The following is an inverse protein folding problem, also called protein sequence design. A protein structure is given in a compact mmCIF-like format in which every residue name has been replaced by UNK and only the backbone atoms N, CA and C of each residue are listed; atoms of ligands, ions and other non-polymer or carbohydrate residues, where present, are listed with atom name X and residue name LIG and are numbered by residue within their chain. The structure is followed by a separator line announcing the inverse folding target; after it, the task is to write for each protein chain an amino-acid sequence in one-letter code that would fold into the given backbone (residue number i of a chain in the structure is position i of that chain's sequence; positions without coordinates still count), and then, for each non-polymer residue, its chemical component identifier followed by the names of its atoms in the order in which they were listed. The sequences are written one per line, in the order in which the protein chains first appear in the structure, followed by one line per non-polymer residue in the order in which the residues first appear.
data_IF_075723120680
#
_entry.id   IF_075723120680
#
_cell.length_a   1.000
_cell.length_b   1.000
_cell.length_c   1.000
_cell.angle_alpha   90.00
_cell.angle_beta   90.00
_cell.angle_gamma   90.00
#
_symmetry.space_group_name_H-M   'P 1'
#
loop_
_entity.id
_entity.type
_entity.pdbx_description
1 polymer ?
#
# COMPACT_ATOMS: atom_id res chain seq x y z
N UNK A 1 8.39 17.81 -14.21
CA UNK A 1 9.47 17.44 -13.77
C UNK A 1 8.90 16.20 -13.46
N UNK A 2 9.95 14.99 -13.24
CA UNK A 2 9.30 13.89 -13.39
C UNK A 2 9.00 13.32 -11.81
N UNK A 3 9.51 14.23 -10.61
CA UNK A 3 8.95 14.23 -9.19
C UNK A 3 7.27 14.65 -9.21
N UNK A 4 6.85 15.49 -10.05
CA UNK A 4 5.39 15.98 -9.83
C UNK A 4 5.00 14.69 -10.72
N UNK A 5 5.23 13.80 -11.33
CA UNK A 5 4.94 12.37 -11.72
C UNK A 5 4.35 11.72 -10.82
N UNK A 6 5.59 11.40 -10.16
CA UNK A 6 5.29 10.58 -8.89
C UNK A 6 4.20 11.03 -7.70
N UNK A 7 4.57 12.35 -7.42
CA UNK A 7 3.24 12.75 -6.44
C UNK A 7 1.87 12.51 -7.22
N UNK A 8 1.88 12.43 -8.89
CA UNK A 8 0.46 12.67 -8.95
C UNK A 8 -0.43 11.55 -9.19
N UNK A 9 0.95 10.00 -9.06
CA UNK A 9 0.64 8.61 -8.92
C UNK A 9 0.27 8.50 -7.39
N UNK A 10 0.98 8.90 -6.58
CA UNK A 10 0.38 8.42 -5.29
C UNK A 10 -0.81 9.28 -5.09
N UNK A 11 -1.09 10.31 -5.41
CA UNK A 11 -2.47 11.34 -5.00
C UNK A 11 -3.25 10.20 -5.93
N UNK A 12 -3.23 9.76 -6.84
CA UNK A 12 -3.83 8.64 -8.21
C UNK A 12 -4.87 7.48 -6.74
N UNK A 13 -3.15 6.84 -6.85
CA UNK A 13 -3.86 5.72 -5.61
C UNK A 13 -4.17 6.07 -4.71
N UNK A 14 -3.80 6.76 -3.90
CA UNK A 14 -4.48 6.73 -2.47
C UNK A 14 -6.14 7.23 -2.57
N UNK A 15 -6.31 8.20 -3.93
CA UNK A 15 -8.09 8.54 -4.00
C UNK A 15 -8.54 7.35 -4.36
N UNK A 16 -8.13 6.26 -5.21
CA UNK A 16 -8.85 5.06 -5.46
C UNK A 16 -8.99 3.94 -3.62
N UNK A 17 -7.75 4.07 -2.98
CA UNK A 17 -7.92 3.31 -1.80
C UNK A 17 -9.04 3.75 -0.75
N UNK A 18 -8.69 5.58 -0.76
CA UNK A 18 -10.43 6.07 -0.04
C UNK A 18 -11.44 6.19 -0.19
N UNK A 19 -11.58 5.91 -2.08
CA UNK A 19 -12.79 5.98 -2.29
C UNK A 19 -13.46 4.34 -1.97
N UNK A 20 -12.56 3.26 -2.54
CA UNK A 20 -13.01 1.84 -2.12
C UNK A 20 -12.86 1.31 -0.41
N UNK A 21 -12.42 1.78 -0.01
CA UNK A 21 -12.77 2.02 1.93
C UNK A 21 -13.80 2.68 1.98
N UNK A 22 -13.97 3.86 1.49
CA UNK A 22 -15.77 4.33 1.94
C UNK A 22 -16.90 3.33 1.75
N UNK A 23 -16.67 2.97 0.77
CA UNK A 23 -18.02 2.29 -0.49
C UNK A 23 -17.61 0.59 0.21
N UNK A 24 -16.48 0.25 0.90
CA UNK A 24 -16.44 -0.83 1.72
C UNK A 24 -15.30 -1.07 2.27
N UNK A 25 -15.48 -0.66 3.79
CA UNK A 25 -15.14 -0.53 4.50
C UNK A 25 -14.16 -1.88 5.24
N UNK A 26 -14.78 -3.00 5.20
CA UNK A 26 -14.79 -4.22 5.24
C UNK A 26 -13.71 -4.89 4.82
N UNK A 27 -13.59 -4.87 3.81
CA UNK A 27 -13.32 -5.56 2.33
C UNK A 27 -11.55 -4.78 1.78
N UNK A 28 -10.53 -5.81 2.86
CA UNK A 28 -8.73 -5.58 2.11
C UNK A 28 -8.86 -5.87 0.52
N UNK A 29 -7.61 -5.13 0.47
CA UNK A 29 -7.39 -4.85 -0.82
C UNK A 29 -6.30 -5.73 -0.96
N UNK A 30 -6.01 -6.84 -1.77
CA UNK A 30 -4.89 -7.65 -2.22
C UNK A 30 -3.87 -6.42 -2.78
N UNK A 31 -3.00 -6.82 -2.28
CA UNK A 31 -1.31 -5.84 -2.30
C UNK A 31 -1.09 -5.48 -3.86
N UNK A 32 -1.04 -7.04 -3.90
CA UNK A 32 -0.26 -7.70 -5.65
C UNK A 32 -1.56 -7.14 -6.82
N UNK A 33 -2.99 -7.11 -6.35
CA UNK A 33 -3.26 -6.84 -7.44
C UNK A 33 -3.75 -5.31 -7.72
N UNK A 34 -3.16 -4.48 -6.69
CA UNK A 34 -2.99 -2.84 -6.76
C UNK A 34 -1.63 -2.50 -7.44
N UNK A 35 -0.72 -3.19 -6.93
CA UNK A 35 0.75 -3.10 -7.42
C UNK A 35 1.17 -3.75 -8.90
N UNK A 36 0.63 -4.57 -9.54
CA UNK A 36 0.83 -5.84 -10.60
C UNK A 36 0.42 -5.26 -11.85
N UNK A 37 1.53 -4.37 -12.50
CA UNK A 37 0.92 -4.28 -13.84
C UNK A 37 1.62 -5.73 -14.93
N UNK A 38 0.77 -6.30 -15.62
CA UNK A 38 1.03 -7.09 -16.46
C UNK A 38 1.76 -7.13 -17.77
N UNK A 39 1.81 -5.63 -18.10
CA UNK A 39 2.73 -5.29 -19.27
C UNK A 39 4.04 -4.49 -19.15
N UNK A 40 4.36 -3.94 -17.82
CA UNK A 40 5.52 -3.90 -17.29
C UNK A 40 5.86 -4.13 -16.09
N UNK A 41 6.54 -4.83 -15.76
CA UNK A 41 7.77 -5.34 -14.54
C UNK A 41 8.15 -3.73 -13.75
N UNK A 42 8.98 -2.63 -14.70
CA UNK A 42 8.87 -1.47 -14.33
C UNK A 42 8.08 -0.36 -13.18
N UNK A 43 7.17 -0.97 -14.15
CA UNK A 43 5.75 0.11 -13.44
C UNK A 43 5.09 -0.74 -12.26
N UNK A 44 5.11 -2.07 -12.35
CA UNK A 44 4.83 -2.79 -11.06
C UNK A 44 5.95 -2.41 -9.73
N UNK A 45 7.41 -2.24 -10.11
CA UNK A 45 8.25 -1.94 -9.05
C UNK A 45 7.75 -0.06 -8.67
N UNK A 46 7.55 1.05 -9.72
CA UNK A 46 7.08 1.70 -9.44
C UNK A 46 5.67 2.14 -8.57
N UNK A 47 4.87 1.25 -8.84
CA UNK A 47 3.68 1.06 -8.32
C UNK A 47 3.77 0.80 -6.67
N UNK A 48 4.83 -0.56 -6.50
CA UNK A 48 5.01 -1.00 -4.94
C UNK A 48 6.16 0.54 -4.32
N UNK A 49 6.83 0.99 -5.04
CA UNK A 49 7.06 2.24 -4.85
C UNK A 49 6.40 3.18 -4.20
N UNK A 50 5.19 3.59 -4.62
CA UNK A 50 4.14 4.32 -4.38
C UNK A 50 3.44 4.04 -3.33
N UNK A 51 3.58 2.87 -3.39
CA UNK A 51 2.51 2.60 -1.99
C UNK A 51 3.07 2.33 -1.19
N UNK A 52 4.14 2.06 -0.86
CA UNK A 52 5.25 2.10 0.38
C UNK A 52 5.20 3.48 0.96
N UNK A 53 5.54 4.74 -0.30
CA UNK A 53 5.17 5.86 0.54
C UNK A 53 3.54 6.15 1.26
N UNK A 54 2.14 5.44 0.84
CA UNK A 54 1.10 5.39 1.42
C UNK A 54 1.52 4.96 2.49
N UNK A 55 2.06 3.76 2.82
CA UNK A 55 2.02 3.18 4.04
C UNK A 55 2.80 3.66 4.98
N UNK A 56 4.28 4.15 5.01
CA UNK A 56 5.03 5.01 5.34
C UNK A 56 4.21 6.15 6.30
N UNK A 57 3.18 6.77 5.14
CA UNK A 57 2.46 8.16 5.79
C UNK A 57 1.18 7.70 6.46
N UNK A 58 1.56 6.39 6.63
CA UNK A 58 -0.01 6.11 7.42
C UNK A 58 -0.97 6.48 7.08
N UNK A 59 -1.35 6.15 5.72
CA UNK A 59 -3.02 6.91 5.00
C UNK A 59 -3.59 5.23 4.94
N UNK A 60 -2.80 4.16 4.78
CA UNK A 60 -2.81 2.71 4.45
C UNK A 60 -1.70 1.78 5.29
N UNK A 61 -2.32 0.81 5.93
CA UNK A 61 -1.75 -0.50 6.43
C UNK A 61 -1.37 -1.60 5.61
N UNK A 62 -0.16 -2.12 5.71
CA UNK A 62 0.01 -3.55 4.89
C UNK A 62 -0.14 -4.30 6.00
N UNK A 63 -0.73 -5.83 5.73
CA UNK A 63 -1.08 -6.73 6.75
C UNK A 63 -0.88 -8.16 6.04
N UNK A 64 -0.96 -9.17 6.96
CA UNK A 64 -1.02 -10.17 5.70
C UNK A 64 -2.12 -11.29 6.40
N UNK A 65 -2.97 -11.59 5.33
CA UNK A 65 -4.17 -12.46 5.29
C UNK A 65 -3.93 -13.88 6.05
N UNK A 66 -5.01 -14.44 6.48
CA UNK A 66 -5.01 -15.52 6.59
C UNK A 66 -3.95 -17.00 5.98
N UNK A 67 -4.37 -16.59 4.12
CA UNK A 67 -3.47 -17.39 3.56
C UNK A 67 -1.82 -16.80 3.68
N UNK A 68 -1.45 -16.05 4.54
CA UNK A 68 -0.12 -14.62 4.52
C UNK A 68 0.15 -14.48 3.30
N UNK A 69 -1.32 -13.73 2.36
CA UNK A 69 -0.78 -13.25 1.42
C UNK A 69 -0.89 -11.41 2.15
N UNK A 70 -0.21 -10.40 1.68
CA UNK A 70 0.04 -9.29 1.67
C UNK A 70 -1.50 -8.71 0.99
N UNK A 71 -1.98 -7.78 2.18
CA UNK A 71 -3.35 -7.05 1.71
C UNK A 71 -3.22 -5.84 2.44
N UNK A 72 -3.98 -4.61 1.98
CA UNK A 72 -4.52 -3.03 2.47
C UNK A 72 -5.04 -3.11 2.97
N UNK A 73 -5.40 -2.64 4.07
CA UNK A 73 -6.21 -1.98 4.94
C UNK A 73 -5.87 -0.27 5.21
N UNK A 74 -7.36 0.43 5.42
CA UNK A 74 -7.48 1.58 6.06
C UNK A 74 -7.11 1.10 6.97
N UNK A 75 -6.13 2.91 7.19
CA UNK A 75 -5.38 3.19 8.51
C UNK A 75 -6.25 3.75 9.54
N UNK A 76 -6.94 2.91 10.34
CA UNK A 76 -7.43 3.23 11.90
C UNK A 76 -7.14 4.74 12.20
N UNK A 77 -7.59 5.78 12.02
CA UNK A 77 -7.05 6.96 12.55
C UNK A 77 -6.74 7.43 13.56
N UNK A 78 -5.67 7.80 14.00
CA UNK A 78 -5.10 7.84 15.31
C UNK A 78 -5.95 8.86 16.25
N UNK A 79 -7.21 8.68 16.48
CA UNK A 79 -8.17 9.41 17.56
C UNK A 79 -8.16 8.90 18.97
N UNK A 80 -6.32 8.40 19.52
CA UNK A 80 -6.47 8.54 20.94
C UNK A 80 -5.27 7.86 20.84
N UNK A 81 -4.17 8.46 20.09
CA UNK A 81 -2.59 8.21 20.54
C UNK A 81 -1.38 8.90 20.30
N UNK A 82 -1.81 10.28 20.93
CA UNK A 82 -0.35 10.92 20.98
C UNK A 82 0.26 10.50 21.59
N UNK A 83 0.30 8.95 22.73
CA UNK A 83 1.88 8.93 23.18
C UNK A 83 2.28 7.66 23.40
N UNK A 84 2.22 6.88 22.07
CA UNK A 84 2.96 5.84 21.53
C UNK A 84 4.30 6.16 20.42
N UNK A 85 5.19 7.15 20.65
CA UNK A 85 6.66 7.12 20.13
C UNK A 85 7.54 6.07 20.61
N UNK A 86 7.05 4.36 20.73
CA UNK A 86 7.54 3.69 21.57
C UNK A 86 7.31 2.05 20.91
N UNK A 87 8.19 2.18 19.57
CA UNK A 87 8.29 0.71 19.05
C UNK A 87 6.92 0.05 18.74
N UNK A 88 5.52 0.56 18.43
CA UNK A 88 4.66 -0.20 18.26
C UNK A 88 4.21 -0.47 17.17
N UNK A 89 4.65 -2.33 17.16
CA UNK A 89 4.32 -2.56 15.94
C UNK A 89 4.54 -2.14 14.49
N UNK A 90 5.74 -1.55 14.29
CA UNK A 90 6.48 -1.65 12.99
C UNK A 90 5.76 -2.49 11.83
N UNK A 91 4.90 -2.59 11.21
CA UNK A 91 4.21 -3.63 10.32
C UNK A 91 4.69 -3.49 9.32
N UNK A 92 6.65 -3.72 9.03
CA UNK A 92 7.05 -4.23 8.01
C UNK A 92 6.97 -5.59 7.10
N UNK A 93 6.70 -6.11 5.77
CA UNK A 93 6.14 -6.49 5.54
C UNK A 93 7.32 -6.82 4.50
N UNK A 94 8.42 -7.94 3.98
CA UNK A 94 9.28 -7.92 3.02
C UNK A 94 8.81 -8.72 2.43
N UNK A 95 8.53 -8.10 1.02
CA UNK A 95 8.18 -8.82 -0.28
C UNK A 95 9.46 -9.03 -1.31
N UNK A 96 9.82 -10.68 -1.60
CA UNK A 96 10.91 -10.24 -3.19
C UNK A 96 9.46 -10.65 -4.20
N UNK A 97 10.36 -10.24 -5.22
CA UNK A 97 9.38 -10.17 -6.69
C UNK A 97 10.36 -10.23 -7.44
N UNK A 98 10.73 -11.54 -8.34
CA UNK A 98 11.55 -11.60 -9.38
C UNK A 98 10.91 -11.01 -10.74
N UNK A 99 11.73 -10.78 -11.78
CA UNK A 99 10.92 -10.93 -13.03
C UNK A 99 10.48 -12.31 -13.52
N UNK A 100 10.89 -13.48 -13.07
CA UNK A 100 9.94 -14.73 -13.38
C UNK A 100 8.84 -14.90 -12.68
N UNK A 101 8.56 -14.47 -11.47
CA UNK A 101 7.47 -14.33 -10.40
C UNK A 101 6.63 -13.03 -10.72
N UNK A 102 7.04 -12.34 -11.52
CA UNK A 102 5.98 -11.36 -12.55
C UNK A 102 5.26 -11.83 -13.25
N UNK A 103 6.27 -12.54 -13.57
CA UNK A 103 5.67 -13.41 -15.35
C UNK A 103 4.04 -14.36 -15.13
#
# INVERSE_FOLDING_TARGET
SHQEATEKEVERILGLLQTHFKNDPDTPISFFDLVIDPNSFARTVENIFHVSFIIRDGFARLKLDDDKLPIIEPSKGNEGRENDRGAGARNQVVISLSHQEWK
#
